data_IF_716830536612
#
_entry.id   IF_716830536612
#
_cell.length_a   1.000
_cell.length_b   1.000
_cell.length_c   1.000
_cell.angle_alpha   90.00
_cell.angle_beta   90.00
_cell.angle_gamma   90.00
#
_symmetry.space_group_name_H-M   'P 1'
#
loop_
_entity.id
_entity.type
_entity.pdbx_description
1 polymer ?
#
# COMPACT_ATOMS: atom_id res chain seq x y z
N UNK A 1 -38.04 23.23 -22.39
CA UNK A 1 -36.51 23.45 -22.58
C UNK A 1 -35.78 22.05 -21.58
N UNK A 2 -34.28 22.14 -22.79
CA UNK A 2 -33.93 20.78 -22.46
C UNK A 2 -32.51 21.49 -21.25
N UNK A 3 -32.54 20.98 -19.71
CA UNK A 3 -31.24 21.36 -18.80
C UNK A 3 -29.81 21.67 -19.38
N UNK A 4 -29.15 22.69 -19.28
CA UNK A 4 -28.66 22.27 -20.04
C UNK A 4 -27.12 21.87 -18.98
N UNK A 5 -26.17 21.05 -19.42
CA UNK A 5 -25.04 20.28 -18.55
C UNK A 5 -24.34 20.87 -17.68
N UNK A 6 -24.21 21.88 -17.49
CA UNK A 6 -23.97 22.64 -16.10
C UNK A 6 -24.79 23.07 -14.90
N UNK A 7 -26.54 23.51 -15.55
CA UNK A 7 -27.47 23.07 -14.51
C UNK A 7 -27.78 21.86 -13.73
N UNK A 8 -27.68 20.87 -14.86
CA UNK A 8 -27.52 19.47 -13.88
C UNK A 8 -26.32 19.12 -13.12
N UNK A 9 -25.21 19.66 -13.75
CA UNK A 9 -23.83 19.90 -12.39
C UNK A 9 -23.99 20.37 -11.51
N UNK A 10 -24.80 21.43 -11.29
CA UNK A 10 -25.65 22.29 -10.07
C UNK A 10 -26.27 21.21 -9.41
N UNK A 11 -27.18 20.53 -9.58
CA UNK A 11 -27.98 20.37 -8.93
C UNK A 11 -27.33 18.84 -8.23
N UNK A 12 -26.07 18.29 -9.10
CA UNK A 12 -25.20 17.09 -8.67
C UNK A 12 -24.69 17.41 -6.93
N UNK A 13 -24.20 18.78 -7.18
CA UNK A 13 -23.27 19.71 -6.07
C UNK A 13 -24.37 19.63 -4.96
N UNK A 14 -25.26 20.25 -4.97
CA UNK A 14 -26.35 20.06 -4.61
C UNK A 14 -27.33 19.07 -3.64
N UNK A 15 -27.21 17.53 -4.54
CA UNK A 15 -27.63 16.32 -3.65
C UNK A 15 -26.55 15.89 -3.28
N UNK A 16 -25.07 15.91 -3.11
CA UNK A 16 -23.45 15.73 -2.52
C UNK A 16 -24.25 16.09 -1.51
N UNK A 17 -24.29 17.84 -1.07
CA UNK A 17 -23.88 18.09 0.04
C UNK A 17 -25.16 17.82 1.04
N UNK A 18 -26.41 17.36 0.13
CA UNK A 18 -27.75 16.77 1.46
C UNK A 18 -27.66 15.17 1.35
N UNK A 19 -26.48 14.76 1.10
CA UNK A 19 -25.82 13.27 1.01
C UNK A 19 -26.41 12.58 0.57
N UNK A 20 -27.31 12.66 -0.28
CA UNK A 20 -27.79 12.27 -1.53
C UNK A 20 -27.43 11.91 -2.78
N UNK A 21 -26.25 10.64 -2.19
CA UNK A 21 -25.35 9.71 -3.12
C UNK A 21 -25.76 9.31 -4.51
N UNK A 22 -27.10 8.69 -4.38
CA UNK A 22 -27.71 7.51 -5.40
C UNK A 22 -28.33 9.00 -6.28
N UNK A 23 -29.30 9.93 -6.16
CA UNK A 23 -29.54 10.53 -7.22
C UNK A 23 -28.12 11.86 -7.37
N UNK A 24 -26.99 11.77 -7.12
CA UNK A 24 -26.10 12.71 -7.33
C UNK A 24 -25.85 11.91 -8.29
N UNK A 25 -25.17 10.42 -8.32
CA UNK A 25 -25.09 9.78 -9.22
C UNK A 25 -25.58 9.32 -10.64
N UNK A 26 -27.02 9.49 -10.34
CA UNK A 26 -27.57 9.30 -11.70
C UNK A 26 -27.47 10.46 -12.38
N UNK A 27 -27.73 11.80 -11.89
CA UNK A 27 -27.55 13.49 -12.11
C UNK A 27 -26.17 13.77 -12.93
N UNK A 28 -24.86 12.64 -12.19
CA UNK A 28 -23.59 13.20 -12.53
C UNK A 28 -23.60 12.11 -14.08
N UNK A 29 -24.21 10.86 -13.84
CA UNK A 29 -24.15 9.81 -15.19
C UNK A 29 -24.95 10.31 -16.44
N UNK A 30 -25.64 11.59 -16.22
CA UNK A 30 -26.81 12.18 -16.99
C UNK A 30 -26.14 13.64 -17.65
N UNK A 31 -25.03 13.94 -16.67
CA UNK A 31 -24.04 14.84 -17.78
C UNK A 31 -22.90 14.79 -18.51
N UNK A 32 -22.31 13.58 -18.10
CA UNK A 32 -21.63 13.10 -19.32
C UNK A 32 -21.84 12.11 -20.54
N UNK A 33 -23.26 11.73 -20.28
CA UNK A 33 -24.11 11.82 -21.43
C UNK A 33 -24.52 12.71 -22.05
N UNK A 34 -24.53 14.21 -21.59
CA UNK A 34 -24.91 15.52 -22.08
C UNK A 34 -23.39 15.58 -22.54
N UNK A 35 -22.06 15.77 -22.04
CA UNK A 35 -21.30 16.12 -22.27
C UNK A 35 -19.85 15.35 -21.51
N UNK A 36 -19.37 14.39 -22.65
CA UNK A 36 -18.34 14.01 -22.17
C UNK A 36 -17.29 14.22 -21.96
N UNK A 37 -16.98 15.28 -21.96
CA UNK A 37 -15.56 16.11 -21.66
C UNK A 37 -15.35 16.55 -20.45
N UNK A 38 -16.77 16.71 -19.83
CA UNK A 38 -16.84 17.15 -18.24
C UNK A 38 -16.00 16.41 -17.16
N UNK A 39 -15.00 16.98 -17.27
CA UNK A 39 -13.86 16.07 -15.75
C UNK A 39 -14.59 16.29 -14.65
N UNK A 40 -15.17 16.99 -13.96
CA UNK A 40 -16.06 16.79 -12.85
C UNK A 40 -16.84 16.18 -12.59
N UNK A 41 -17.55 15.99 -13.63
CA UNK A 41 -19.07 14.94 -13.45
C UNK A 41 -18.17 13.83 -13.86
N UNK A 42 -16.97 13.08 -14.67
CA UNK A 42 -16.52 11.99 -14.63
C UNK A 42 -15.91 11.79 -13.11
N UNK A 43 -15.37 13.19 -12.78
CA UNK A 43 -14.50 12.81 -11.07
C UNK A 43 -15.47 12.09 -9.61
N UNK A 44 -16.90 12.72 -10.12
CA UNK A 44 -17.78 12.65 -9.19
C UNK A 44 -18.51 10.84 -8.99
N UNK A 45 -18.82 10.63 -10.31
CA UNK A 45 -19.02 9.32 -10.92
C UNK A 45 -17.72 8.37 -9.87
N UNK A 46 -16.55 8.63 -10.29
CA UNK A 46 -15.62 7.80 -9.50
C UNK A 46 -15.44 7.80 -8.18
N UNK A 47 -15.81 8.91 -7.66
CA UNK A 47 -16.14 9.29 -6.22
C UNK A 47 -17.43 8.69 -5.29
N UNK A 48 -18.61 8.64 -6.20
CA UNK A 48 -20.05 7.94 -5.95
C UNK A 48 -20.05 6.68 -5.82
N UNK A 49 -19.22 6.61 -6.57
CA UNK A 49 -18.80 4.65 -6.83
C UNK A 49 -18.41 4.05 -5.76
N UNK A 50 -17.82 4.49 -5.19
CA UNK A 50 -16.91 4.26 -4.30
C UNK A 50 -18.01 4.43 -2.70
N UNK A 51 -17.66 3.59 -1.87
CA UNK A 51 -18.31 3.34 -0.20
C UNK A 51 -18.08 5.36 0.39
N UNK A 52 -18.96 5.59 0.82
CA UNK A 52 -18.92 6.96 1.97
C UNK A 52 -17.70 6.62 2.69
N UNK A 53 -16.93 7.82 2.72
CA UNK A 53 -15.87 8.01 3.95
C UNK A 53 -16.64 7.81 5.22
N UNK A 54 -16.74 6.83 6.01
CA UNK A 54 -17.55 7.16 7.73
C UNK A 54 -16.50 6.94 9.22
N UNK A 55 -16.53 7.32 10.03
CA UNK A 55 -15.74 8.17 11.01
C UNK A 55 -15.71 6.85 11.71
N UNK A 56 -16.05 5.59 11.06
CA UNK A 56 -15.62 4.77 11.69
C UNK A 56 -14.55 3.65 10.99
N UNK A 57 -14.79 2.43 11.19
CA UNK A 57 -13.97 1.55 10.03
C UNK A 57 -14.45 1.68 8.67
N UNK A 58 -13.72 2.79 7.81
CA UNK A 58 -13.45 2.27 6.41
C UNK A 58 -14.46 1.53 5.98
N UNK A 59 -15.43 1.78 4.77
CA UNK A 59 -16.26 0.43 4.34
C UNK A 59 -14.91 0.28 3.16
N UNK A 60 -14.24 -0.96 2.64
CA UNK A 60 -13.89 -0.67 1.72
C UNK A 60 -14.42 -1.23 0.85
N UNK A 61 -14.10 -0.74 -0.96
CA UNK A 61 -14.61 -1.15 -1.76
C UNK A 61 -14.34 -2.34 -2.48
N UNK A 62 -15.79 -3.07 -3.24
CA UNK A 62 -15.88 -3.99 -3.63
C UNK A 62 -14.77 -4.16 -5.24
N UNK A 63 -14.75 -5.40 -5.82
CA UNK A 63 -13.87 -5.28 -7.20
C UNK A 63 -14.36 -4.50 -8.23
N UNK A 64 -15.72 -4.65 -8.56
CA UNK A 64 -17.17 -3.98 -9.21
C UNK A 64 -16.75 -2.28 -9.04
N UNK A 65 -17.12 -2.11 -7.61
CA UNK A 65 -16.70 -0.65 -7.36
C UNK A 65 -15.48 0.43 -7.64
N UNK A 66 -14.35 -0.52 -7.27
CA UNK A 66 -13.00 -0.11 -8.00
C UNK A 66 -12.93 -0.45 -9.25
N UNK A 67 -12.91 -0.88 -10.15
CA UNK A 67 -13.41 -1.42 -11.83
C UNK A 67 -14.06 0.10 -12.28
N UNK A 68 -15.50 0.39 -11.69
CA UNK A 68 -16.28 1.89 -11.93
C UNK A 68 -15.43 3.23 -11.91
N UNK A 69 -15.02 2.94 -10.58
CA UNK A 69 -14.34 4.03 -10.11
C UNK A 69 -12.95 4.59 -11.49
N UNK A 70 -12.23 3.15 -11.16
CA UNK A 70 -10.88 3.22 -11.96
C UNK A 70 -11.34 3.73 -13.35
N UNK A 71 -12.41 3.59 -14.17
CA UNK A 71 -12.73 4.01 -15.66
C UNK A 71 -13.64 5.49 -15.48
N UNK A 72 -14.18 5.65 -14.89
CA UNK A 72 -14.56 6.95 -14.50
C UNK A 72 -12.99 8.07 -14.74
N UNK A 73 -12.32 7.49 -13.62
CA UNK A 73 -10.80 8.17 -13.22
C UNK A 73 -9.77 8.77 -14.38
N UNK A 74 -10.04 7.36 -15.78
CA UNK A 74 -9.38 7.39 -16.71
C UNK A 74 -9.67 8.58 -17.84
N UNK A 75 -10.89 8.53 -17.81
CA UNK A 75 -11.95 9.53 -18.03
C UNK A 75 -11.43 11.05 -17.75
N UNK A 76 -11.56 11.42 -16.31
CA UNK A 76 -11.17 12.01 -15.42
C UNK A 76 -9.44 12.85 -16.12
N UNK A 77 -8.41 11.94 -15.65
CA UNK A 77 -7.54 12.27 -17.04
C UNK A 77 -6.48 12.39 -18.03
N UNK A 78 -7.81 12.03 -18.87
CA UNK A 78 -7.80 12.09 -20.52
C UNK A 78 -8.90 13.86 -20.32
N UNK A 79 -9.36 14.61 -20.03
CA UNK A 79 -9.92 15.47 -20.12
C UNK A 79 -9.62 16.56 -19.48
N UNK A 80 -8.90 16.17 -17.95
CA UNK A 80 -8.19 17.07 -17.30
C UNK A 80 -6.54 16.45 -16.36
N UNK A 81 -5.85 16.57 -17.26
CA UNK A 81 -4.96 15.58 -16.92
C UNK A 81 -3.70 16.60 -14.73
N UNK A 82 -4.54 17.51 -14.93
CA UNK A 82 -3.88 18.50 -13.76
C UNK A 82 -4.43 18.12 -12.55
N UNK A 83 -5.43 16.94 -12.89
CA UNK A 83 -6.45 16.54 -11.81
C UNK A 83 -5.37 16.06 -10.69
N UNK A 84 -5.06 16.40 -9.39
CA UNK A 84 -4.35 15.66 -8.54
C UNK A 84 -5.47 14.71 -7.65
N UNK A 85 -6.37 15.15 -7.59
CA UNK A 85 -7.20 14.20 -6.90
C UNK A 85 -7.61 12.80 -7.58
N UNK A 86 -7.82 13.06 -9.15
CA UNK A 86 -7.69 12.05 -9.65
C UNK A 86 -6.31 10.68 -9.83
N UNK A 87 -5.25 11.44 -9.96
CA UNK A 87 -3.90 10.45 -9.87
C UNK A 87 -3.60 9.82 -8.55
N UNK A 88 -3.96 10.60 -7.41
CA UNK A 88 -3.96 10.05 -6.43
C UNK A 88 -4.92 9.10 -6.14
N UNK A 89 -6.19 9.12 -6.23
CA UNK A 89 -7.02 8.25 -5.92
C UNK A 89 -7.37 7.09 -7.11
N UNK A 90 -6.30 7.36 -8.56
CA UNK A 90 -6.11 6.27 -9.25
C UNK A 90 -5.09 4.94 -8.94
N UNK A 91 -4.25 6.12 -7.95
CA UNK A 91 -2.81 5.13 -7.80
C UNK A 91 -3.29 4.40 -6.70
N UNK A 92 -3.93 5.06 -5.67
CA UNK A 92 -4.35 4.67 -4.50
C UNK A 92 -5.45 3.09 -4.84
N UNK A 93 -6.41 3.12 -5.60
CA UNK A 93 -7.08 1.91 -6.43
C UNK A 93 -5.94 0.80 -7.21
N UNK A 94 -5.42 0.91 -7.47
CA UNK A 94 -4.43 0.29 -8.57
C UNK A 94 -3.40 -0.51 -7.75
N UNK A 95 -2.98 0.52 -6.41
CA UNK A 95 -2.07 -0.21 -5.60
C UNK A 95 -2.48 -1.44 -4.66
N UNK A 96 -3.69 -0.25 -3.79
CA UNK A 96 -3.66 -0.83 -2.58
C UNK A 96 -5.25 -1.61 -2.74
N UNK A 97 -6.13 -1.34 -3.46
CA UNK A 97 -7.19 -1.91 -3.31
C UNK A 97 -7.47 -3.14 -4.60
N UNK A 98 -6.65 -3.03 -5.47
CA UNK A 98 -6.52 -3.74 -6.95
C UNK A 98 -5.43 -4.61 -7.12
N UNK A 99 -4.34 -4.57 -6.16
CA UNK A 99 -3.16 -5.46 -6.33
C UNK A 99 -1.86 -5.18 -7.68
N UNK A 100 -3.05 -4.26 -9.01
CA UNK A 100 -1.95 -4.17 -9.89
C UNK A 100 -1.01 -3.53 -9.83
N UNK A 101 0.39 -3.87 -9.32
CA UNK A 101 1.19 -2.89 -9.45
C UNK A 101 2.22 -2.21 -10.60
N UNK A 102 1.83 -3.01 -11.51
CA UNK A 102 2.35 -2.46 -13.09
C UNK A 102 1.70 -1.77 -13.64
N UNK A 103 0.48 -1.46 -13.56
CA UNK A 103 -0.17 -0.42 -13.76
C UNK A 103 -0.55 0.52 -13.05
N UNK A 104 -0.12 0.34 -11.79
CA UNK A 104 0.13 1.36 -10.92
C UNK A 104 1.57 2.21 -10.62
N UNK A 105 2.14 2.02 -11.59
CA UNK A 105 3.47 1.72 -12.21
C UNK A 105 3.43 2.75 -13.09
N UNK A 106 2.95 2.01 -14.59
CA UNK A 106 2.50 3.16 -15.82
C UNK A 106 1.64 4.39 -15.44
N UNK A 107 0.86 3.97 -14.49
CA UNK A 107 -0.17 5.69 -13.98
C UNK A 107 0.70 6.90 -13.41
N UNK A 108 1.62 6.11 -12.59
CA UNK A 108 2.29 7.34 -11.69
C UNK A 108 3.63 7.72 -13.01
N UNK A 109 4.15 6.90 -13.80
CA UNK A 109 5.19 7.59 -15.25
C UNK A 109 4.19 8.20 -16.13
N UNK A 110 2.92 8.16 -16.22
CA UNK A 110 2.15 8.37 -16.81
C UNK A 110 1.63 10.58 -16.47
N UNK A 111 1.66 10.36 -15.15
CA UNK A 111 1.48 11.81 -14.28
C UNK A 111 3.07 12.29 -14.83
N UNK A 112 4.37 11.58 -14.43
CA UNK A 112 5.42 11.99 -14.92
C UNK A 112 5.45 13.23 -16.21
N UNK A 113 5.04 12.24 -17.14
CA UNK A 113 4.67 13.08 -18.56
C UNK A 113 4.34 14.54 -18.49
N UNK A 114 3.48 14.91 -17.95
CA UNK A 114 2.92 15.88 -16.91
C UNK A 114 3.64 16.59 -16.74
N UNK A 115 3.98 16.15 -15.39
CA UNK A 115 4.41 16.63 -14.25
C UNK A 115 5.83 15.99 -13.71
N UNK A 116 7.00 16.38 -14.63
CA UNK A 116 8.07 15.67 -14.26
C UNK A 116 8.79 15.25 -13.26
N UNK A 117 8.90 17.11 -12.67
CA UNK A 117 9.46 17.18 -11.41
C UNK A 117 8.92 17.06 -10.28
N UNK A 118 7.54 16.28 -10.27
CA UNK A 118 7.09 15.92 -9.22
C UNK A 118 7.79 14.94 -7.90
N UNK A 119 7.94 14.98 -6.49
CA UNK A 119 8.10 13.96 -6.30
C UNK A 119 7.32 12.57 -5.86
N UNK A 120 5.69 13.30 -5.74
CA UNK A 120 4.55 12.15 -5.43
C UNK A 120 5.08 10.92 -6.34
N UNK A 121 5.02 11.00 -7.72
CA UNK A 121 4.97 9.82 -8.59
C UNK A 121 6.17 9.07 -8.17
N UNK A 122 7.28 9.63 -8.38
CA UNK A 122 8.49 8.67 -8.24
C UNK A 122 8.62 7.81 -6.45
N UNK A 123 8.12 8.71 -5.62
CA UNK A 123 8.07 8.19 -4.55
C UNK A 123 6.92 6.68 -4.03
N UNK A 124 5.70 6.68 -5.15
CA UNK A 124 5.06 5.92 -5.28
C UNK A 124 5.67 4.85 -6.19
N UNK A 125 6.33 5.24 -7.45
CA UNK A 125 6.94 3.91 -7.83
C UNK A 125 8.19 3.33 -7.30
N UNK A 126 8.98 3.85 -6.21
CA UNK A 126 10.03 3.68 -5.29
C UNK A 126 9.29 2.34 -4.49
N UNK A 127 8.24 3.12 -4.13
CA UNK A 127 7.37 2.01 -2.85
C UNK A 127 6.66 0.47 -3.53
N UNK A 128 6.31 0.57 -5.15
CA UNK A 128 5.80 -0.46 -5.62
C UNK A 128 7.30 -1.08 -6.29
N UNK A 129 8.15 -1.11 -6.17
CA UNK A 129 9.22 -1.40 -6.73
C UNK A 129 9.73 -2.11 -5.32
N UNK A 130 10.33 -1.95 -4.10
CA UNK A 130 10.56 -1.91 -3.24
C UNK A 130 9.83 -3.07 -2.90
N UNK A 131 8.37 -3.10 -2.84
CA UNK A 131 7.55 -4.40 -2.72
C UNK A 131 7.35 -5.95 -3.54
N UNK A 132 7.76 -5.22 -4.69
CA UNK A 132 8.24 -6.43 -5.66
C UNK A 132 9.65 -6.91 -5.79
N UNK A 133 10.77 -6.15 -4.74
CA UNK A 133 12.07 -6.79 -4.49
C UNK A 133 12.95 -6.55 -5.86
N UNK A 134 12.52 -5.18 -6.41
CA UNK A 134 13.24 -4.86 -7.69
C UNK A 134 14.23 -3.45 -6.80
N UNK A 135 15.01 -4.06 -6.42
CA UNK A 135 16.19 -2.82 -5.63
C UNK A 135 16.86 -2.01 -6.06
N UNK A 136 17.62 -2.70 -7.55
CA UNK A 136 18.45 -2.06 -7.89
C UNK A 136 17.42 -0.83 -8.81
N UNK A 137 16.61 -0.43 -9.61
CA UNK A 137 15.51 -0.31 -9.99
C UNK A 137 14.70 0.87 -8.63
N UNK A 138 14.71 0.54 -7.80
CA UNK A 138 14.50 1.34 -6.84
C UNK A 138 15.68 2.54 -6.63
N UNK A 139 17.20 2.34 -6.52
CA UNK A 139 18.33 2.61 -6.74
C UNK A 139 18.03 3.90 -7.45
N UNK A 140 18.32 3.34 -8.36
CA UNK A 140 17.66 4.08 -9.58
C UNK A 140 16.74 5.51 -9.72
N UNK A 141 15.39 5.13 -9.31
CA UNK A 141 14.67 6.13 -8.74
C UNK A 141 14.64 6.56 -8.06
N UNK A 142 15.91 6.54 -6.66
CA UNK A 142 16.02 6.92 -5.37
C UNK A 142 17.29 8.32 -6.26
N UNK A 143 17.83 7.78 -6.50
CA UNK A 143 19.16 9.20 -7.27
C UNK A 143 18.32 9.88 -8.17
N UNK A 144 16.95 9.73 -8.68
CA UNK A 144 16.54 10.89 -9.61
C UNK A 144 15.74 11.32 -8.42
N UNK A 145 14.74 11.06 -7.67
CA UNK A 145 14.04 11.27 -6.29
C UNK A 145 14.86 12.86 -5.35
N UNK A 146 16.36 12.14 -5.28
CA UNK A 146 17.03 13.41 -4.48
C UNK A 146 17.92 14.50 -5.75
N UNK A 147 17.95 14.37 -7.11
CA UNK A 147 18.37 14.85 -7.90
C UNK A 147 17.75 16.11 -7.98
N UNK A 148 18.40 17.42 -8.38
CA UNK A 148 18.50 18.99 -8.42
C UNK A 148 17.82 19.06 -9.37
N UNK A 149 17.02 18.20 -10.62
CA UNK A 149 15.66 18.82 -11.22
C UNK A 149 14.40 18.87 -10.45
N UNK A 150 14.54 18.34 -9.47
CA UNK A 150 12.96 17.95 -8.66
C UNK A 150 12.37 19.09 -8.02
N UNK A 151 11.23 19.09 -8.46
CA UNK A 151 10.85 20.50 -7.79
C UNK A 151 11.32 20.98 -6.04
N UNK A 152 11.16 21.81 -5.43
CA UNK A 152 11.54 22.13 -4.07
C UNK A 152 10.66 21.37 -3.24
N UNK A 153 10.94 20.25 -2.41
CA UNK A 153 9.76 19.69 -1.82
C UNK A 153 9.28 20.08 -1.02
N UNK A 154 8.00 20.28 -0.04
CA UNK A 154 7.68 20.88 0.97
C UNK A 154 7.76 19.60 2.13
N UNK A 155 8.10 20.56 3.31
CA UNK A 155 8.76 19.51 4.50
C UNK A 155 8.11 18.33 4.93
N UNK A 156 6.67 18.04 4.34
CA UNK A 156 6.55 16.63 4.30
C UNK A 156 6.72 15.68 3.24
N UNK A 157 6.56 16.42 2.03
CA UNK A 157 7.22 15.61 0.86
C UNK A 157 8.94 14.80 1.44
N UNK A 158 9.22 15.65 1.66
CA UNK A 158 10.89 15.89 2.26
C UNK A 158 11.24 14.59 3.32
N UNK A 159 10.06 14.74 4.29
CA UNK A 159 9.97 13.27 5.59
C UNK A 159 9.48 11.72 4.35
N UNK A 160 8.59 12.13 3.55
CA UNK A 160 8.56 11.46 2.61
C UNK A 160 9.52 10.54 2.19
N UNK A 161 10.45 11.21 1.34
CA UNK A 161 11.27 10.92 0.64
C UNK A 161 12.16 10.12 1.65
N UNK A 162 12.73 10.62 2.60
CA UNK A 162 13.34 10.50 3.47
C UNK A 162 13.27 8.93 4.35
N UNK A 163 11.58 8.91 4.35
CA UNK A 163 11.13 7.88 5.03
C UNK A 163 11.27 6.51 3.54
N UNK A 164 10.84 6.50 2.99
CA UNK A 164 10.92 5.45 1.19
C UNK A 164 12.62 5.65 1.53
N UNK A 165 13.37 6.42 1.18
CA UNK A 165 15.00 5.69 1.41
C UNK A 165 15.20 4.70 2.31
N UNK A 166 14.82 5.10 3.58
CA UNK A 166 14.90 4.34 4.97
C UNK A 166 14.19 3.02 4.65
N UNK A 167 13.41 3.11 3.88
CA UNK A 167 12.33 1.84 3.92
C UNK A 167 12.84 0.73 2.58
N UNK A 168 13.55 1.25 2.22
CA UNK A 168 14.38 0.79 0.74
C UNK A 168 15.64 0.25 1.38
N UNK A 169 16.65 0.92 2.15
CA UNK A 169 17.67 0.68 2.29
C UNK A 169 17.51 -0.42 3.60
N UNK A 170 16.75 -0.67 4.37
CA UNK A 170 15.88 -1.50 5.35
C UNK A 170 15.73 -2.58 4.69
N UNK A 171 14.60 -2.79 3.67
CA UNK A 171 14.24 -3.84 2.60
C UNK A 171 15.51 -4.36 1.98
N UNK A 172 16.54 -3.68 1.21
CA UNK A 172 17.71 -4.33 0.78
C UNK A 172 18.31 -5.17 1.58
N UNK A 173 18.70 -4.47 2.81
CA UNK A 173 19.42 -5.00 4.21
C UNK A 173 19.38 -6.46 4.54
N UNK A 174 17.85 -6.43 4.62
CA UNK A 174 16.72 -8.00 5.40
C UNK A 174 17.09 -9.03 3.91
N UNK A 175 17.60 -8.86 2.88
CA UNK A 175 17.52 -9.64 1.69
C UNK A 175 18.87 -9.56 1.16
N UNK A 176 20.09 -9.08 2.07
CA UNK A 176 21.08 -9.23 1.59
C UNK A 176 22.31 -10.41 1.18
N UNK A 177 21.43 -11.58 2.04
CA UNK A 177 21.67 -12.76 1.91
C UNK A 177 21.28 -13.72 0.21
N UNK A 178 19.73 -13.24 -0.07
CA UNK A 178 19.37 -13.46 -1.05
C UNK A 178 17.84 -13.05 -1.26
N UNK A 179 17.39 -12.68 -2.24
CA UNK A 179 16.05 -11.64 -2.58
C UNK A 179 15.36 -13.02 -3.26
N UNK A 180 13.98 -13.09 -2.81
CA UNK A 180 12.67 -13.89 -2.80
C UNK A 180 12.38 -13.88 -4.21
N UNK A 181 12.69 -14.45 -5.29
CA UNK A 181 12.09 -14.24 -6.32
C UNK A 181 11.08 -15.57 -6.81
N UNK A 182 9.35 -15.02 -6.66
CA UNK A 182 8.42 -15.94 -6.72
C UNK A 182 8.42 -16.65 -8.43
N UNK A 183 9.35 -15.84 -8.90
CA UNK A 183 9.25 -16.57 -10.46
C UNK A 183 9.83 -17.99 -10.61
N UNK A 184 10.98 -18.45 -9.84
CA UNK A 184 12.00 -18.78 -9.59
C UNK A 184 11.14 -20.19 -7.84
N UNK A 185 10.67 -21.42 -9.25
CA UNK A 185 10.05 -22.55 -8.57
C UNK A 185 10.78 -23.19 -7.63
N UNK A 186 12.35 -23.45 -7.85
CA UNK A 186 13.21 -23.71 -6.86
C UNK A 186 14.13 -22.91 -5.67
N UNK A 187 13.67 -21.44 -6.14
CA UNK A 187 13.76 -20.81 -5.13
C UNK A 187 13.90 -21.08 -3.48
N UNK A 188 14.75 -21.37 -3.03
CA UNK A 188 15.04 -21.77 -1.38
C UNK A 188 14.09 -21.10 -0.42
N UNK A 189 13.57 -20.19 -0.58
CA UNK A 189 12.55 -19.73 -0.03
C UNK A 189 11.25 -20.21 0.33
N UNK A 190 10.80 -20.41 -0.70
CA UNK A 190 9.80 -21.70 -1.00
C UNK A 190 9.50 -22.70 -0.09
N UNK A 191 11.05 -23.49 0.09
CA UNK A 191 11.04 -24.33 1.40
C UNK A 191 10.70 -24.13 2.23
N UNK A 192 11.22 -22.79 2.89
CA UNK A 192 11.05 -21.71 4.07
C UNK A 192 9.50 -21.74 4.56
N UNK A 193 8.84 -20.89 3.49
CA UNK A 193 7.63 -21.00 3.73
C UNK A 193 6.48 -22.25 3.72
N UNK A 194 7.06 -23.23 3.13
CA UNK A 194 6.18 -24.98 3.57
C UNK A 194 6.53 -25.12 4.56
N UNK A 195 7.58 -24.92 5.37
CA UNK A 195 8.02 -25.46 6.63
C UNK A 195 7.48 -24.42 8.09
N UNK A 196 6.77 -23.25 7.27
CA UNK A 196 6.53 -22.20 7.97
C UNK A 196 5.17 -21.66 8.16
N UNK A 197 4.25 -22.56 7.09
CA UNK A 197 2.72 -22.41 6.52
C UNK A 197 1.98 -22.83 7.67
N UNK A 198 1.97 -23.29 8.85
CA UNK A 198 1.06 -23.07 9.52
C UNK A 198 1.18 -22.44 10.85
N UNK A 199 2.37 -20.66 10.96
CA UNK A 199 2.47 -20.34 11.72
C UNK A 199 2.27 -19.03 11.41
N UNK A 200 1.04 -17.98 12.18
CA UNK A 200 0.66 -17.15 11.63
C UNK A 200 2.23 -16.02 11.44
N UNK A 201 1.95 -14.52 10.96
CA UNK A 201 2.92 -13.69 11.20
C UNK A 201 2.63 -12.80 12.79
N UNK A 202 3.75 -12.45 13.54
CA UNK A 202 3.55 -12.07 14.75
C UNK A 202 3.82 -10.59 14.54
N UNK A 203 2.26 -10.15 15.04
CA UNK A 203 1.49 -8.75 14.85
C UNK A 203 2.94 -8.10 16.30
N UNK A 204 3.03 -6.64 15.45
CA UNK A 204 3.67 -5.44 16.65
C UNK A 204 3.32 -5.73 18.04
N UNK A 205 1.36 -5.65 18.40
CA UNK A 205 1.38 -5.60 19.81
C UNK A 205 1.76 -7.06 20.35
N UNK A 206 1.60 -8.25 19.43
CA UNK A 206 1.83 -9.24 20.17
C UNK A 206 3.30 -9.64 20.33
N UNK A 207 3.97 -9.22 19.67
CA UNK A 207 5.79 -9.09 20.16
C UNK A 207 6.12 -8.06 21.11
N UNK A 208 5.42 -6.71 21.19
CA UNK A 208 5.63 -5.86 22.04
C UNK A 208 5.28 -6.26 23.40
N UNK A 209 4.53 -7.25 23.65
CA UNK A 209 3.43 -7.56 25.11
C UNK A 209 4.44 -8.96 25.16
N UNK A 210 5.04 -9.60 24.26
CA UNK A 210 5.14 -11.17 24.61
C UNK A 210 7.13 -10.94 24.46
N UNK A 211 7.51 -10.07 24.34
CA UNK A 211 8.49 -10.21 24.19
C UNK A 211 9.74 -8.71 24.62
N UNK A 212 8.76 -7.87 24.27
CA UNK A 212 9.81 -6.52 24.26
C UNK A 212 9.39 -5.75 26.02
N UNK A 213 7.88 -6.02 26.52
CA UNK A 213 7.42 -5.31 27.56
C UNK A 213 7.94 -6.30 28.91
N UNK A 214 8.48 -7.93 28.82
CA UNK A 214 8.73 -8.39 29.95
C UNK A 214 10.32 -8.15 30.06
N UNK A 215 10.90 -7.80 28.96
CA UNK A 215 12.63 -7.37 28.98
C UNK A 215 12.91 -6.33 29.71
N UNK A 216 11.90 -4.96 29.22
CA UNK A 216 11.61 -4.69 29.85
C UNK A 216 10.80 -3.99 31.43
N UNK A 217 10.11 -4.77 31.51
CA UNK A 217 9.86 -4.82 33.17
C UNK A 217 11.25 -5.02 34.07
N UNK A 218 11.44 -6.63 33.65
CA UNK A 218 13.16 -7.12 34.36
C UNK A 218 14.04 -6.07 34.42
N UNK A 219 14.34 -5.04 33.54
CA UNK A 219 15.33 -4.16 33.43
C UNK A 219 15.12 -3.02 34.40
N UNK A 220 13.88 -3.14 34.04
CA UNK A 220 12.82 -1.70 35.23
C UNK A 220 13.14 -2.42 37.06
N UNK A 221 12.89 -3.21 37.15
CA UNK A 221 12.80 -3.73 38.44
C UNK A 221 14.35 -3.92 39.05
N UNK A 222 15.23 -3.75 37.96
CA UNK A 222 16.87 -4.05 38.13
C UNK A 222 17.51 -2.70 38.41
N UNK A 223 17.16 -1.57 37.51
CA UNK A 223 17.38 -0.21 37.67
C UNK A 223 16.69 0.55 39.22
N UNK A 224 15.72 0.16 39.43
CA UNK A 224 14.88 0.44 41.00
C UNK A 224 16.04 -0.59 41.83
N UNK A 225 16.60 -1.42 42.10
CA UNK A 225 17.09 -2.18 43.33
C UNK A 225 18.50 -1.10 43.23
N UNK A 226 19.36 -0.83 41.55
CA UNK A 226 20.64 -0.01 42.09
C UNK A 226 20.46 1.58 42.61
N UNK A 227 19.02 2.18 42.25
CA UNK A 227 18.74 3.48 42.65
C UNK A 227 18.08 4.34 43.93
N UNK A 228 17.28 2.97 44.19
CA UNK A 228 16.62 3.36 45.64
C UNK A 228 15.74 4.07 45.96
N UNK A 229 14.73 3.63 46.86
CA UNK A 229 13.29 4.56 46.82
C UNK A 229 13.08 5.59 47.25
N UNK A 230 13.89 6.90 46.75
CA UNK A 230 14.15 8.13 46.78
C UNK A 230 13.10 8.33 45.72
N UNK A 231 12.48 9.71 46.15
CA UNK A 231 11.93 10.50 45.30
C UNK A 231 12.52 10.96 44.41
N UNK A 232 13.48 11.50 44.09
CA UNK A 232 14.75 11.76 43.13
C UNK A 232 14.62 10.93 42.21
N UNK A 233 15.10 9.24 43.15
CA UNK A 233 15.33 8.02 42.27
C UNK A 233 14.42 7.48 41.12
N UNK A 234 13.01 7.43 42.30
CA UNK A 234 11.67 7.03 41.27
C UNK A 234 11.36 7.70 39.95
N UNK A 235 11.65 9.38 40.05
CA UNK A 235 11.74 9.86 38.74
C UNK A 235 13.35 10.19 37.78
N UNK A 236 13.92 9.28 37.91
CA UNK A 236 15.09 9.04 36.97
C UNK A 236 15.11 7.66 36.69
N UNK A 237 14.57 6.59 37.75
CA UNK A 237 13.89 5.37 37.14
C UNK A 237 13.32 5.42 35.83
N UNK A 238 11.79 5.99 36.28
CA UNK A 238 11.20 6.36 35.17
C UNK A 238 11.21 6.53 33.83
N UNK A 239 12.30 8.39 34.05
CA UNK A 239 12.90 8.32 32.86
C UNK A 239 13.69 7.37 31.76
N UNK A 240 14.26 6.65 32.37
CA UNK A 240 15.18 5.57 32.40
C UNK A 240 14.49 4.35 31.71
N UNK A 241 13.46 3.50 32.07
CA UNK A 241 12.59 2.84 31.93
C UNK A 241 11.95 3.14 30.36
N UNK A 242 11.85 4.83 30.34
CA UNK A 242 11.16 5.39 28.92
C UNK A 242 11.87 4.84 28.03
N UNK A 243 13.61 5.22 28.46
CA UNK A 243 14.42 5.24 27.33
C UNK A 243 14.92 4.32 26.85
N UNK A 244 14.55 2.89 28.10
CA UNK A 244 15.18 1.76 27.78
C UNK A 244 13.97 1.02 26.35
N UNK A 245 12.48 1.68 27.22
CA UNK A 245 11.63 1.30 26.34
C UNK A 245 11.75 1.42 24.72
N UNK A 246 11.90 2.90 24.50
CA UNK A 246 12.16 3.63 23.14
C UNK A 246 13.05 2.52 22.52
N UNK A 247 14.80 2.18 23.43
CA UNK A 247 15.61 1.71 22.88
C UNK A 247 15.22 -0.05 22.36
N UNK A 248 14.62 -0.20 23.31
CA UNK A 248 14.60 -1.94 22.93
C UNK A 248 13.51 -1.89 21.93
N UNK A 249 12.29 -1.11 21.87
CA UNK A 249 11.21 -1.50 20.50
C UNK A 249 11.93 -1.10 19.30
N UNK A 250 13.04 -0.31 19.21
CA UNK A 250 13.41 -0.04 17.98
C UNK A 250 14.32 -0.80 17.66
N UNK A 251 15.01 -1.60 18.44
CA UNK A 251 16.26 -3.06 18.23
C UNK A 251 15.07 -4.23 17.85
N UNK A 252 14.28 -4.16 18.45
CA UNK A 252 13.28 -5.64 18.57
C UNK A 252 12.88 -5.68 17.02
N UNK A 253 11.80 -4.34 16.62
CA UNK A 253 11.49 -4.13 15.12
C UNK A 253 12.51 -4.59 14.28
N UNK A 254 13.48 -4.63 14.15
CA UNK A 254 14.82 -5.77 13.49
C UNK A 254 14.43 -7.03 13.54
N UNK A 255 14.27 -7.82 14.90
CA UNK A 255 14.16 -9.35 15.05
C UNK A 255 12.76 -9.96 14.45
N UNK A 256 11.27 -8.46 14.89
CA UNK A 256 10.00 -9.16 14.27
C UNK A 256 10.29 -8.67 12.88
N UNK A 257 11.18 -8.58 11.96
CA UNK A 257 11.14 -8.45 10.93
C UNK A 257 11.46 -9.18 10.51
N UNK A 258 12.81 -9.97 11.11
CA UNK A 258 13.26 -11.01 10.37
C UNK A 258 12.27 -12.20 10.85
N UNK A 259 11.71 -12.13 11.74
CA UNK A 259 10.92 -13.67 12.23
C UNK A 259 9.65 -13.36 11.32
N UNK A 260 9.39 -12.50 10.82
CA UNK A 260 8.09 -12.12 9.52
C UNK A 260 8.98 -12.70 8.43
N UNK A 261 10.00 -12.66 7.96
CA UNK A 261 10.64 -12.75 6.76
C UNK A 261 9.73 -13.60 6.09
N UNK A 262 9.62 -14.88 6.17
CA UNK A 262 8.38 -15.78 5.97
C UNK A 262 6.87 -15.35 5.41
N UNK A 263 6.24 -14.68 5.76
CA UNK A 263 5.26 -13.80 5.63
C UNK A 263 5.35 -12.69 4.53
N UNK A 264 6.05 -11.86 4.99
CA UNK A 264 6.98 -10.30 3.92
C UNK A 264 7.14 -11.54 1.90
N UNK A 265 7.83 -12.75 2.56
CA UNK A 265 7.89 -13.40 0.71
C UNK A 265 6.76 -13.70 0.32
N UNK A 266 5.88 -14.40 1.33
CA UNK A 266 4.58 -14.92 0.82
C UNK A 266 3.60 -13.32 0.04
N UNK A 267 3.89 -12.83 0.84
CA UNK A 267 3.21 -11.23 0.36
C UNK A 267 3.63 -10.68 -0.77
N UNK A 268 4.84 -10.71 -0.71
CA UNK A 268 5.70 -10.52 -2.33
C UNK A 268 5.43 -11.84 -3.75
N UNK A 269 4.58 -12.41 -3.18
CA UNK A 269 3.98 -13.66 -3.97
C UNK A 269 3.23 -13.68 -4.32
N UNK A 270 2.22 -13.56 -3.55
CA UNK A 270 0.91 -12.52 -3.58
C UNK A 270 0.77 -11.30 -4.56
N UNK A 271 1.50 -10.22 -4.67
CA UNK A 271 2.06 -8.88 -4.90
C UNK A 271 2.41 -9.35 -6.62
N UNK A 272 3.01 -10.64 -6.64
CA UNK A 272 3.49 -10.88 -8.28
C UNK A 272 2.11 -11.61 -8.94
N UNK A 273 1.25 -12.22 -8.11
CA UNK A 273 -0.05 -13.20 -8.91
C UNK A 273 -0.89 -12.03 -9.26
N UNK A 274 -0.73 -10.94 -8.13
CA UNK A 274 -2.15 -9.93 -8.24
C UNK A 274 -2.21 -9.10 -9.40
N UNK A 275 -0.61 -8.71 -9.85
CA UNK A 275 -0.32 -7.97 -10.59
C UNK A 275 0.15 -8.42 -11.95
N UNK A 276 0.57 -9.25 -12.34
CA UNK A 276 0.79 -10.22 -13.18
C UNK A 276 -0.72 -11.37 -14.08
N UNK A 277 -1.51 -11.28 -12.92
CA UNK A 277 -2.82 -11.91 -12.91
C UNK A 277 -2.69 -13.63 -13.20
N UNK A 278 -1.78 -14.26 -12.59
CA UNK A 278 -1.26 -15.47 -13.02
C UNK A 278 -0.79 -16.27 -11.71
N UNK A 279 -0.94 -17.14 -11.57
CA UNK A 279 -0.26 -17.97 -10.42
C UNK A 279 1.06 -18.54 -10.30
N UNK A 280 1.85 -18.44 -9.59
CA UNK A 280 3.17 -18.85 -8.87
C UNK A 280 3.19 -19.53 -7.33
N UNK A 281 1.85 -19.06 -6.60
CA UNK A 281 1.74 -19.82 -5.14
C UNK A 281 1.55 -21.08 -5.18
N UNK A 282 2.23 -21.96 -4.84
CA UNK A 282 2.11 -23.82 -4.61
C UNK A 282 0.82 -23.86 -3.85
N UNK A 283 -0.18 -25.06 -4.15
CA UNK A 283 -1.23 -25.25 -3.89
C UNK A 283 -1.09 -25.43 -1.98
N UNK A 284 0.09 -25.91 -1.58
CA UNK A 284 0.20 -26.42 -0.04
C UNK A 284 0.20 -25.36 0.73
N UNK A 285 0.83 -24.16 0.17
CA UNK A 285 0.64 -22.74 0.78
C UNK A 285 -0.24 -22.08 0.87
N UNK A 286 -0.86 -22.06 0.00
CA UNK A 286 -2.21 -21.79 -0.42
C UNK A 286 -3.13 -21.96 0.49
N UNK A 287 -3.16 -22.81 0.71
CA UNK A 287 -4.50 -23.96 1.70
C UNK A 287 -3.84 -23.82 3.51
N UNK A 288 -2.77 -22.74 3.29
CA UNK A 288 -2.26 -23.00 4.73
C UNK A 288 -2.26 -21.67 5.59
N UNK A 289 -2.59 -22.11 6.80
CA UNK A 289 -2.90 -20.70 7.67
C UNK A 289 -2.07 -19.36 7.64
N UNK A 290 -0.62 -19.77 7.52
CA UNK A 290 -0.40 -18.50 6.59
C UNK A 290 -0.89 -17.71 5.55
N UNK A 291 -1.47 -18.27 4.68
CA UNK A 291 -2.17 -17.87 3.42
C UNK A 291 -2.78 -17.15 3.82
N UNK A 292 -3.83 -17.86 4.61
CA UNK A 292 -5.30 -17.39 5.28
C UNK A 292 -5.05 -15.62 5.95
N UNK A 293 -3.78 -15.84 6.85
CA UNK A 293 -3.62 -14.87 7.66
C UNK A 293 -3.18 -13.71 6.95
N UNK A 294 -2.27 -13.77 5.64
CA UNK A 294 -2.25 -12.91 4.81
C UNK A 294 -3.40 -12.03 4.16
N UNK A 295 -4.27 -13.33 3.40
CA UNK A 295 -5.48 -12.98 2.97
C UNK A 295 -6.50 -11.76 3.72
N UNK A 296 -6.50 -12.07 4.91
CA UNK A 296 -7.38 -11.49 6.03
C UNK A 296 -7.55 -9.92 5.97
N UNK A 297 -6.06 -9.85 6.35
CA UNK A 297 -5.42 -8.21 6.21
C UNK A 297 -5.72 -7.47 4.79
N UNK A 298 -6.02 -8.36 3.86
CA UNK A 298 -6.02 -8.00 2.35
C UNK A 298 -7.71 -7.37 2.10
N UNK A 299 -7.68 -6.20 0.90
CA UNK A 299 -8.98 -5.48 1.17
C UNK A 299 -10.09 -6.56 0.01
N UNK A 300 -11.06 -6.17 0.04
CA UNK A 300 -12.15 -7.31 -0.73
C UNK A 300 -12.05 -7.07 -2.17
N UNK A 301 -12.15 -6.21 -2.97
CA UNK A 301 -11.32 -5.98 -4.14
C UNK A 301 -10.33 -7.10 -4.24
N UNK A 302 -8.88 -6.43 -3.37
CA UNK A 302 -7.95 -7.75 -4.18
C UNK A 302 -8.42 -9.41 -3.78
N UNK A 303 -8.95 -9.41 -2.70
CA UNK A 303 -9.49 -10.53 -2.69
C UNK A 303 -10.52 -11.92 -3.53
N UNK A 304 -11.23 -10.58 -4.24
CA UNK A 304 -12.29 -10.74 -5.12
C UNK A 304 -11.35 -11.26 -6.51
N UNK A 305 -10.61 -10.05 -6.65
CA UNK A 305 -9.49 -10.18 -8.08
C UNK A 305 -8.78 -11.34 -7.72
N UNK A 306 -8.11 -11.69 -6.49
CA UNK A 306 -7.54 -13.08 -6.53
C UNK A 306 -8.01 -14.80 -7.11
N UNK A 307 -9.77 -14.87 -5.94
CA UNK A 307 -10.16 -15.43 -6.76
C UNK A 307 -10.63 -15.77 -7.54
N UNK A 308 -11.15 -14.61 -8.76
CA UNK A 308 -10.63 -15.09 -10.20
C UNK A 308 -9.52 -15.14 -11.06
N UNK A 309 -8.25 -14.67 -10.56
CA UNK A 309 -7.28 -14.98 -11.08
C UNK A 309 -6.45 -16.75 -10.76
N UNK A 310 -6.68 -17.20 -9.20
CA UNK A 310 -7.19 -18.49 -8.56
C UNK A 310 -7.73 -19.60 -10.00
N UNK A 311 -9.21 -19.00 -10.07
CA UNK A 311 -9.91 -19.97 -10.94
C UNK A 311 -9.20 -19.69 -12.37
N UNK A 312 -8.88 -18.82 -13.10
CA UNK A 312 -8.62 -19.37 -14.39
C UNK A 312 -7.34 -20.04 -14.60
N UNK A 313 -6.20 -20.70 -13.36
CA UNK A 313 -5.28 -21.38 -13.36
C UNK A 313 -4.13 -20.94 -14.02
N UNK A 314 -4.18 -19.76 -14.77
CA UNK A 314 -2.87 -19.48 -15.80
C UNK A 314 -1.39 -19.43 -14.79
N UNK A 315 -0.45 -20.25 -15.25
CA UNK A 315 0.85 -20.21 -14.97
C UNK A 315 1.79 -19.41 -14.91
N UNK A 316 2.49 -18.41 -13.69
CA UNK A 316 3.41 -17.03 -14.36
C UNK A 316 4.40 -18.06 -14.85
N UNK A 317 4.74 -17.58 -15.97
CA UNK A 317 5.89 -17.87 -16.92
C UNK A 317 7.13 -17.66 -16.38
N UNK A 318 8.30 -18.59 -16.19
CA UNK A 318 9.60 -18.41 -15.79
C UNK A 318 10.38 -16.83 -16.11
N UNK A 319 9.82 -16.39 -17.52
CA UNK A 319 10.46 -15.47 -18.48
C UNK A 319 9.64 -13.73 -18.17
N UNK A 320 8.53 -14.05 -17.28
CA UNK A 320 7.87 -13.28 -16.58
C UNK A 320 8.75 -11.82 -16.04
N UNK A 321 8.58 -10.40 -16.70
CA UNK A 321 9.28 -9.47 -15.72
C UNK A 321 8.37 -8.57 -15.65
N UNK A 322 8.49 -7.53 -14.18
CA UNK A 322 7.50 -6.10 -14.52
C UNK A 322 8.37 -5.51 -15.61
N UNK A 323 7.23 -4.59 -16.16
CA UNK A 323 7.68 -3.76 -16.99
C UNK A 323 7.67 -2.39 -15.96
N UNK A 324 9.25 -2.04 -16.18
CA UNK A 324 9.11 -0.62 -14.96
C UNK A 324 9.42 0.43 -16.31
N UNK A 325 9.02 1.30 -15.83
CA UNK A 325 8.86 2.52 -17.40
C UNK A 325 9.69 3.46 -17.09
#
# INVERSE_FOLDING_TARGET
MAKSPEMVWLDVLDLEEKGDRENALLQAKSVVEMDEKHADAWMAIARLNLPPLTRGKPLMPDLKQCSKAMTALKKVIQFDPDNDLAWELGGALLIDHLGMLEHGLEWWENRRKNEPHQVTPLVEQIGILARMGYYEDCAIKLDELFGEEMDAPANQQLLRMQSVRQMVEKAASMENSEIFNPRDKLDSRWEIMKRMKNKKPITENRFLFTFTAPIVFLLGILVMDALGDTAFGTIAVFLIILFLFATITRLSNSLLNNLNRHALDLDRAIDFESTSGKICIPDEIRESKLYASMMDIKTPALKERMDMIITSGEKLPKKWELNVP
#
